data_IF_370643684724
#
_entry.id   IF_370643684724
#
_cell.length_a   1.000
_cell.length_b   1.000
_cell.length_c   1.000
_cell.angle_alpha   90.00
_cell.angle_beta   90.00
_cell.angle_gamma   90.00
#
_symmetry.space_group_name_H-M   'P 1'
#
loop_
_entity.id
_entity.type
_entity.pdbx_description
1 polymer ?
#
# COMPACT_ATOMS: atom_id res chain seq x y z
N UNK A 1 -20.22 20.91 19.13
CA UNK A 1 -19.50 21.20 18.43
C UNK A 1 -19.25 20.57 17.22
N UNK A 2 -19.97 20.04 16.19
CA UNK A 2 -19.66 19.36 14.95
C UNK A 2 -18.91 19.07 14.17
N UNK A 3 -17.63 18.05 14.39
CA UNK A 3 -16.41 17.81 13.18
C UNK A 3 -17.30 17.56 12.27
N UNK A 4 -17.80 18.05 11.11
CA UNK A 4 -17.55 17.74 9.75
C UNK A 4 -16.40 16.86 9.23
N UNK A 5 -16.96 15.99 9.15
CA UNK A 5 -15.79 14.84 8.67
C UNK A 5 -15.57 15.63 7.03
N UNK A 6 -14.17 15.61 6.81
CA UNK A 6 -13.97 16.13 5.59
C UNK A 6 -14.23 15.03 4.78
N UNK A 7 -15.53 14.92 4.00
CA UNK A 7 -15.21 13.63 2.54
C UNK A 7 -14.90 14.28 1.55
N UNK A 8 -13.38 13.64 1.58
CA UNK A 8 -12.43 13.57 0.36
C UNK A 8 -13.40 13.27 -1.10
N UNK A 9 -13.15 13.39 -1.79
CA UNK A 9 -13.63 12.79 -3.16
C UNK A 9 -12.45 11.94 -3.16
N UNK A 10 -12.72 10.35 -3.12
CA UNK A 10 -11.73 9.37 -3.49
C UNK A 10 -10.62 9.54 -4.85
N UNK A 11 -11.31 9.97 -5.72
CA UNK A 11 -9.92 10.47 -6.39
C UNK A 11 -8.81 11.26 -6.20
N UNK A 12 -9.32 12.19 -5.36
CA UNK A 12 -8.05 13.16 -4.57
C UNK A 12 -7.32 11.88 -3.37
N UNK A 13 -7.61 11.14 -2.56
CA UNK A 13 -7.12 10.15 -2.15
C UNK A 13 -5.66 9.64 -2.55
N UNK A 14 -4.75 10.37 -1.55
CA UNK A 14 -3.25 9.84 -2.25
C UNK A 14 -2.87 8.67 -1.65
N UNK A 15 -1.73 8.01 -1.73
CA UNK A 15 -1.11 7.01 -1.01
C UNK A 15 -0.60 7.39 0.40
N UNK A 16 -0.37 8.72 0.64
CA UNK A 16 0.11 9.37 2.08
C UNK A 16 -1.27 9.35 2.96
N UNK A 17 -2.67 9.14 2.67
CA UNK A 17 -3.63 9.00 3.42
C UNK A 17 -3.60 7.77 4.14
N UNK A 18 -3.37 6.55 3.11
CA UNK A 18 -4.06 4.88 3.75
C UNK A 18 -2.00 4.49 4.35
N UNK A 19 -1.40 4.65 3.40
CA UNK A 19 -0.17 3.74 3.84
C UNK A 19 0.14 3.33 5.45
N UNK A 20 0.56 2.69 5.91
CA UNK A 20 1.26 2.40 7.01
C UNK A 20 2.67 3.06 7.35
N UNK A 21 2.95 4.35 8.26
CA UNK A 21 4.23 5.28 7.90
C UNK A 21 4.97 4.48 9.23
N UNK A 22 4.50 3.56 10.31
CA UNK A 22 5.38 2.78 10.93
C UNK A 22 5.81 1.27 10.57
N UNK A 23 6.78 1.76 9.24
CA UNK A 23 7.45 0.38 8.68
C UNK A 23 8.38 -0.54 9.68
N UNK A 24 8.00 -1.70 9.77
CA UNK A 24 9.56 -2.52 9.69
C UNK A 24 10.27 -2.97 9.10
N UNK A 25 11.78 -2.76 9.15
CA UNK A 25 12.50 -2.93 8.18
C UNK A 25 14.03 -3.15 9.13
N UNK A 26 14.73 -4.33 7.76
CA UNK A 26 16.33 -4.58 8.02
C UNK A 26 17.08 -3.99 7.49
N UNK A 27 18.19 -3.95 8.12
CA UNK A 27 19.25 -3.29 7.77
C UNK A 27 20.26 -4.18 6.65
N UNK A 28 20.66 -3.27 5.83
CA UNK A 28 22.09 -4.37 4.35
C UNK A 28 22.84 -5.07 5.35
N UNK A 29 23.46 -4.50 6.51
CA UNK A 29 24.48 -5.50 7.60
C UNK A 29 23.89 -6.39 8.35
N UNK A 30 22.37 -6.57 8.30
CA UNK A 30 22.00 -7.51 9.39
C UNK A 30 21.89 -8.69 8.90
N UNK A 31 22.67 -9.75 9.65
CA UNK A 31 22.45 -11.05 9.64
C UNK A 31 21.06 -11.92 8.97
N UNK A 32 21.29 -12.90 8.54
CA UNK A 32 19.84 -13.07 7.57
C UNK A 32 19.32 -14.00 9.06
N UNK A 33 19.69 -14.20 9.91
CA UNK A 33 19.19 -15.01 11.11
C UNK A 33 18.34 -13.58 11.89
N UNK A 34 18.48 -12.74 11.85
CA UNK A 34 17.98 -11.63 12.65
C UNK A 34 16.75 -11.10 11.87
N UNK A 35 16.84 -10.96 10.33
CA UNK A 35 15.90 -11.20 9.36
C UNK A 35 14.65 -11.75 9.70
N UNK A 36 14.96 -13.18 9.79
CA UNK A 36 14.01 -14.17 9.88
C UNK A 36 13.34 -13.84 11.10
N UNK A 37 14.29 -13.96 12.36
CA UNK A 37 13.49 -13.36 13.94
C UNK A 37 12.65 -11.97 13.46
N UNK A 38 12.96 -10.81 12.92
CA UNK A 38 12.22 -10.07 12.77
C UNK A 38 10.68 -10.52 11.73
N UNK A 39 10.99 -10.66 10.76
CA UNK A 39 9.79 -11.47 9.94
C UNK A 39 8.95 -12.11 10.44
N UNK A 40 9.05 -13.17 11.65
CA UNK A 40 8.56 -14.20 12.20
C UNK A 40 7.53 -13.55 13.40
N UNK A 41 8.91 -12.97 13.96
CA UNK A 41 8.27 -12.72 15.58
C UNK A 41 7.11 -11.02 14.90
N UNK A 42 7.42 -10.45 14.01
CA UNK A 42 6.04 -9.56 13.66
C UNK A 42 5.08 -9.86 12.49
N UNK A 43 5.02 -10.96 12.31
CA UNK A 43 3.90 -11.81 11.68
C UNK A 43 4.08 -11.35 10.06
N UNK A 44 5.10 -11.22 9.68
CA UNK A 44 4.87 -10.53 8.16
C UNK A 44 5.74 -11.48 7.38
N UNK A 45 5.69 -10.92 5.87
CA UNK A 45 6.08 -12.09 5.56
C UNK A 45 7.64 -11.49 4.39
N UNK A 46 7.82 -9.96 5.03
CA UNK A 46 9.41 -9.43 4.23
C UNK A 46 9.18 -8.32 4.55
N UNK A 47 10.47 -7.40 4.55
CA UNK A 47 10.85 -6.23 4.97
C UNK A 47 11.63 -5.46 4.22
N UNK A 48 11.61 -3.87 4.05
CA UNK A 48 12.17 -3.96 3.25
C UNK A 48 13.82 -3.43 4.08
N UNK A 49 14.45 -3.53 2.87
CA UNK A 49 16.19 -3.04 3.59
C UNK A 49 16.31 -1.47 3.13
N UNK A 50 17.16 -1.12 4.31
CA UNK A 50 17.96 0.16 4.18
C UNK A 50 19.37 0.09 4.37
N UNK A 51 19.63 1.75 4.30
CA UNK A 51 21.08 2.09 4.85
C UNK A 51 20.67 2.84 6.22
N UNK A 52 22.12 2.98 6.40
CA UNK A 52 22.03 4.42 7.66
C UNK A 52 21.55 5.31 7.36
N UNK A 53 21.03 5.79 6.26
CA UNK A 53 20.47 7.12 6.11
C UNK A 53 18.70 6.63 5.96
N UNK A 54 17.89 5.60 5.69
CA UNK A 54 16.81 5.56 6.12
C UNK A 54 16.99 5.29 4.51
N UNK A 55 17.44 5.02 3.66
CA UNK A 55 17.20 5.25 1.91
C UNK A 55 17.21 3.29 1.66
N UNK A 56 16.04 3.50 0.99
CA UNK A 56 15.83 1.78 0.71
C UNK A 56 16.72 1.68 -0.58
N UNK A 57 17.39 0.26 -0.16
CA UNK A 57 18.24 -0.43 -1.03
C UNK A 57 17.72 -1.78 -1.64
N UNK A 58 17.09 -2.22 -0.91
CA UNK A 58 16.71 -3.63 -1.23
C UNK A 58 14.69 -3.98 -0.45
N UNK A 59 14.56 -5.06 -1.04
CA UNK A 59 13.27 -5.90 0.21
C UNK A 59 14.10 -7.61 0.25
N UNK A 60 13.72 -7.75 1.58
CA UNK A 60 13.85 -9.15 1.82
C UNK A 60 12.52 -9.61 2.33
N UNK A 61 12.05 -11.02 1.76
CA UNK A 61 10.58 -11.82 1.35
C UNK A 61 11.64 -13.26 2.15
N UNK A 62 10.25 -13.74 2.98
CA UNK A 62 10.93 -15.34 3.48
C UNK A 62 11.24 -16.14 2.48
N UNK A 63 11.25 -16.03 0.77
CA UNK A 63 11.22 -16.78 -0.14
C UNK A 63 12.91 -16.65 -0.29
N UNK A 64 13.21 -15.31 0.13
CA UNK A 64 14.73 -15.13 -0.24
C UNK A 64 15.71 -15.32 1.20
N UNK A 65 15.16 -15.81 2.30
CA UNK A 65 16.38 -16.01 3.35
C UNK A 65 15.76 -17.75 3.75
N UNK A 66 15.02 -18.91 3.21
CA UNK A 66 14.43 -19.66 3.41
C UNK A 66 15.51 -20.34 2.97
N UNK A 67 16.40 -21.02 3.77
CA UNK A 67 17.33 -22.36 3.61
C UNK A 67 18.71 -21.28 3.48
N UNK A 68 19.03 -20.00 3.91
CA UNK A 68 19.96 -19.42 3.51
C UNK A 68 20.56 -19.66 4.76
N UNK A 69 22.38 -19.34 5.22
CA UNK A 69 22.86 -19.35 6.41
C UNK A 69 24.28 -18.71 6.10
N UNK A 70 24.46 -17.64 8.02
CA UNK A 70 25.89 -17.17 7.86
C UNK A 70 26.24 -15.85 6.47
N UNK A 71 24.43 -15.54 5.86
CA UNK A 71 24.81 -14.64 5.22
C UNK A 71 24.26 -13.21 5.73
N UNK A 72 24.88 -12.23 4.82
CA UNK A 72 24.29 -11.18 5.49
C UNK A 72 22.59 -10.70 4.36
N UNK A 73 22.40 -9.46 4.97
CA UNK A 73 20.81 -9.26 4.25
C UNK A 73 21.04 -8.67 2.70
N UNK A 74 21.56 -7.79 2.91
CA UNK A 74 22.45 -7.36 1.34
C UNK A 74 22.80 -8.49 0.12
N UNK A 75 23.32 -9.83 0.89
CA UNK A 75 23.91 -10.60 -0.32
C UNK A 75 22.84 -11.25 -0.48
N UNK A 76 21.25 -11.37 -0.05
CA UNK A 76 19.95 -12.38 -0.37
C UNK A 76 19.08 -11.24 -1.01
N UNK A 77 19.06 -10.00 -0.51
CA UNK A 77 18.08 -8.96 -1.28
C UNK A 77 17.37 -8.70 -2.32
N UNK A 78 16.18 -8.80 -3.09
CA UNK A 78 16.07 -8.13 -4.26
C UNK A 78 16.26 -6.98 -4.36
N UNK A 79 16.89 -6.02 -5.41
CA UNK A 79 17.37 -5.07 -5.22
C UNK A 79 16.45 -3.88 -6.99
N UNK A 80 15.91 -4.68 -7.28
CA UNK A 80 14.96 -4.38 -8.13
C UNK A 80 13.25 -4.02 -7.46
N UNK A 81 13.82 -2.38 -6.72
CA UNK A 81 13.00 -2.21 -5.85
C UNK A 81 11.58 -1.66 -6.82
N UNK A 82 10.32 -1.42 -7.00
CA UNK A 82 9.40 -0.39 -7.72
C UNK A 82 8.83 0.15 -6.07
N UNK A 83 8.86 1.32 -6.08
CA UNK A 83 8.60 2.35 -5.13
C UNK A 83 7.60 3.47 -5.67
N UNK A 84 6.92 3.92 -5.05
CA UNK A 84 5.82 5.02 -5.14
C UNK A 84 6.08 6.43 -3.87
N UNK A 85 5.29 7.36 -3.95
CA UNK A 85 5.28 8.57 -3.68
C UNK A 85 4.00 8.70 -2.39
N UNK A 86 4.03 9.44 -1.29
CA UNK A 86 2.94 9.66 -0.52
C UNK A 86 1.82 10.81 -1.33
N UNK A 87 2.69 11.21 -2.50
CA UNK A 87 1.33 12.51 -3.51
C UNK A 87 0.92 11.21 -4.49
N UNK A 88 1.12 10.19 -4.52
CA UNK A 88 1.11 9.45 -5.31
C UNK A 88 -0.48 9.26 -5.24
N UNK A 89 -1.62 9.39 -6.68
CA UNK A 89 -2.72 8.50 -5.94
C UNK A 89 -2.74 7.25 -5.84
N UNK A 90 -4.02 6.93 -5.12
CA UNK A 90 -4.53 5.24 -4.64
C UNK A 90 -4.54 4.26 -6.22
N UNK A 91 -5.14 5.08 -6.81
CA UNK A 91 -6.06 4.50 -8.14
C UNK A 91 -4.43 3.87 -8.88
N UNK A 92 -3.18 5.35 -9.26
CA UNK A 92 -2.47 5.00 -9.50
C UNK A 92 -1.50 3.76 -9.52
N UNK A 93 -1.27 3.79 -7.85
CA UNK A 93 -0.43 3.32 -6.70
C UNK A 93 -0.88 1.43 -7.12
N UNK A 94 -2.38 1.32 -7.52
CA UNK A 94 -3.70 0.03 -7.08
C UNK A 94 -2.68 -0.68 -8.68
N UNK A 95 -3.20 0.19 -9.70
CA UNK A 95 -2.46 -0.05 -11.04
C UNK A 95 -1.40 -0.20 -11.10
N UNK A 96 -0.08 0.38 -10.50
CA UNK A 96 1.38 -0.43 -10.57
C UNK A 96 1.38 -1.64 -9.90
N UNK A 97 0.13 -1.61 -8.89
CA UNK A 97 0.94 -3.23 -7.58
C UNK A 97 0.09 -3.94 -8.76
N UNK A 98 -0.44 -4.07 -9.78
CA UNK A 98 -1.64 -5.13 -10.35
C UNK A 98 -0.87 -5.57 -11.12
N UNK A 99 0.38 -4.37 -12.29
CA UNK A 99 0.81 -4.21 -13.58
C UNK A 99 2.11 -4.69 -13.12
N UNK A 100 2.66 -4.80 -12.03
CA UNK A 100 4.20 -5.22 -11.68
C UNK A 100 3.99 -6.33 -11.47
N UNK A 101 3.02 -6.95 -10.78
CA UNK A 101 2.35 -8.38 -10.11
C UNK A 101 2.81 -8.11 -8.61
N UNK A 102 3.15 -6.91 -7.76
CA UNK A 102 3.43 -6.64 -6.53
C UNK A 102 2.81 -6.58 -5.57
N UNK A 103 2.76 -7.32 -4.28
CA UNK A 103 1.71 -7.31 -2.80
C UNK A 103 1.76 -6.22 -2.83
N UNK A 104 2.77 -5.39 -1.87
CA UNK A 104 3.12 -4.11 -1.34
C UNK A 104 4.05 -3.38 -2.07
N UNK A 105 4.51 -1.73 -2.09
CA UNK A 105 4.98 -0.84 -2.42
C UNK A 105 5.66 -0.28 -0.98
N UNK A 106 7.01 -0.30 -1.11
CA UNK A 106 7.52 1.18 -0.57
C UNK A 106 7.25 2.42 -0.59
N UNK A 107 7.02 3.02 0.32
CA UNK A 107 6.80 4.77 -0.21
C UNK A 107 7.99 5.28 0.09
N UNK A 108 8.52 6.26 -0.45
CA UNK A 108 9.72 7.05 -0.60
C UNK A 108 9.35 8.75 -0.69
N UNK A 109 10.14 9.11 0.14
CA UNK A 109 10.07 10.60 -0.25
C UNK A 109 11.57 11.28 -0.20
N UNK A 110 12.10 11.45 -1.26
CA UNK A 110 13.66 11.40 -1.72
C UNK A 110 14.48 11.02 -1.42
N UNK A 111 13.97 9.52 -1.84
CA UNK A 111 14.34 8.65 -1.88
C UNK A 111 14.89 7.49 -0.16
N UNK A 112 14.61 8.19 0.65
CA UNK A 112 13.88 7.26 2.29
C UNK A 112 12.58 6.71 2.09
N UNK A 113 12.87 6.01 2.92
CA UNK A 113 11.88 5.28 3.41
C UNK A 113 10.57 6.28 3.97
N UNK A 114 9.57 6.11 3.93
CA UNK A 114 8.37 6.99 4.93
C UNK A 114 7.57 6.35 5.16
N UNK A 115 6.80 5.07 4.55
CA UNK A 115 5.95 4.31 4.76
C UNK A 115 5.88 2.94 4.15
N UNK A 116 4.37 2.02 4.22
CA UNK A 116 4.71 0.79 3.13
C UNK A 116 3.25 1.03 2.61
N UNK A 117 2.85 0.72 0.98
CA UNK A 117 1.13 0.42 0.61
C UNK A 117 1.10 -0.77 0.39
N UNK A 118 0.19 -1.46 1.10
CA UNK A 118 -0.14 -3.29 0.87
C UNK A 118 -1.08 -3.31 0.20
N UNK A 119 -1.59 -4.52 -0.66
CA UNK A 119 -3.21 -5.09 -1.60
C UNK A 119 -4.13 -4.89 -0.58
N UNK A 120 -4.01 -5.25 1.18
CA UNK A 120 -4.66 -5.27 2.04
C UNK A 120 -5.67 -3.45 2.78
N UNK A 121 -4.18 -2.82 2.74
CA UNK A 121 -4.77 -1.33 3.20
C UNK A 121 -5.37 -0.67 1.92
N UNK A 122 -5.11 -1.33 0.73
CA UNK A 122 -6.13 -0.81 -0.44
C UNK A 122 -7.54 -1.44 -0.72
N UNK A 123 -7.37 -2.55 -0.35
CA UNK A 123 -8.90 -3.33 -0.11
C UNK A 123 -9.63 -2.86 1.22
N UNK A 124 -8.76 -2.59 2.47
CA UNK A 124 -9.24 -2.02 3.65
C UNK A 124 -9.62 -0.67 3.35
N UNK A 125 -9.40 0.28 2.32
CA UNK A 125 -9.43 1.64 1.97
C UNK A 125 -10.85 1.63 1.52
N UNK A 126 -11.02 0.57 -0.36
CA UNK A 126 -11.89 0.61 -1.24
C UNK A 126 -13.27 -0.08 -0.34
N UNK A 127 -13.31 -0.75 0.65
CA UNK A 127 -14.20 -0.66 1.45
C UNK A 127 -15.46 0.27 1.76
N UNK A 128 -14.37 1.12 2.02
CA UNK A 128 -15.69 2.22 3.02
C UNK A 128 -15.42 3.39 1.27
N UNK A 129 -15.27 2.96 0.39
CA UNK A 129 -16.00 4.52 -0.67
C UNK A 129 -16.77 3.68 -2.00
N UNK A 130 -17.96 4.35 -1.06
CA UNK A 130 -19.30 4.04 -1.93
C UNK A 130 -19.79 4.81 -2.83
N UNK A 131 -20.53 4.38 -4.01
CA UNK A 131 -20.93 4.86 -5.27
C UNK A 131 -22.39 4.70 -4.96
N UNK A 132 -23.23 5.80 -5.00
CA UNK A 132 -24.57 5.73 -5.04
C UNK A 132 -25.48 6.13 -6.32
N UNK A 133 -25.92 5.68 -7.02
CA UNK A 133 -26.89 6.08 -8.23
C UNK A 133 -28.01 6.93 -7.87
N UNK A 134 -28.15 8.44 -8.61
CA UNK A 134 -28.91 9.05 -8.31
C UNK A 134 -30.45 8.62 -8.97
N UNK A 135 -30.21 8.05 -9.89
CA UNK A 135 -31.80 7.77 -10.39
C UNK A 135 -32.21 6.02 -10.06
N UNK A 136 -31.79 5.06 -9.23
CA UNK A 136 -32.15 3.80 -8.82
C UNK A 136 -31.66 3.44 -7.17
N UNK A 137 -30.96 4.26 -6.67
CA UNK A 137 -30.21 3.74 -5.23
C UNK A 137 -29.48 3.38 -5.42
N UNK A 138 -29.04 2.37 -6.39
CA UNK A 138 -28.01 0.93 -6.47
C UNK A 138 -26.92 1.65 -6.34
N UNK A 139 -26.00 1.16 -5.08
CA UNK A 139 -24.54 1.23 -4.35
C UNK A 139 -23.49 0.13 -5.01
N UNK A 140 -22.51 1.33 -5.48
CA UNK A 140 -21.21 -0.26 -6.04
C UNK A 140 -19.84 0.68 -4.55
N UNK A 141 -19.16 -0.32 -4.84
CA UNK A 141 -17.91 -0.17 -3.94
C UNK A 141 -16.52 -0.12 -5.18
N UNK A 142 -15.86 1.12 -4.94
CA UNK A 142 -14.82 1.12 -5.97
C UNK A 142 -13.63 2.56 -5.64
N UNK A 143 -12.55 2.45 -6.74
CA UNK A 143 -11.94 3.90 -6.13
C UNK A 143 -12.57 4.61 -7.29
N UNK A 144 -13.06 4.48 -8.20
CA UNK A 144 -13.10 5.38 -9.07
C UNK A 144 -14.81 5.51 -9.30
N UNK A 145 -15.29 6.31 -9.36
CA UNK A 145 -16.41 6.52 -9.95
C UNK A 145 -16.55 5.75 -11.57
N UNK A 146 -18.02 5.10 -11.24
CA UNK A 146 -18.29 4.12 -12.25
C UNK A 146 -18.97 4.76 -13.52
N UNK A 147 -18.62 4.43 -15.11
CA UNK A 147 -19.36 5.03 -16.10
C UNK A 147 -20.95 4.95 -16.09
N UNK A 148 -21.49 3.75 -15.50
CA UNK A 148 -22.60 3.64 -15.64
C UNK A 148 -22.98 2.55 -14.66
N UNK A 149 -24.63 2.64 -14.41
CA UNK A 149 -25.05 1.82 -13.25
C UNK A 149 -25.40 0.60 -13.72
N UNK A 150 -24.64 -0.52 -13.11
CA UNK A 150 -24.79 -1.82 -13.43
C UNK A 150 -26.43 -2.59 -13.47
N UNK A 151 -27.37 -1.51 -12.66
CA UNK A 151 -28.75 -2.04 -12.63
C UNK A 151 -29.07 -0.96 -13.48
N UNK A 152 -29.78 -0.06 -13.73
CA UNK A 152 -29.97 1.54 -14.48
C UNK A 152 -29.42 1.95 -15.68
N UNK A 153 -28.44 1.62 -15.73
CA UNK A 153 -27.59 2.28 -17.06
C UNK A 153 -27.50 3.84 -16.75
N UNK A 154 -27.72 4.30 -15.74
CA UNK A 154 -27.61 5.52 -15.14
C UNK A 154 -26.50 6.02 -15.27
N UNK A 155 -25.55 7.67 -14.92
CA UNK A 155 -24.28 7.96 -15.72
C UNK A 155 -23.86 9.14 -13.99
N UNK A 156 -24.90 9.76 -13.35
CA UNK A 156 -25.21 10.62 -11.99
C UNK A 156 -25.01 9.45 -11.05
N UNK A 157 -23.84 10.31 -10.08
CA UNK A 157 -23.50 9.24 -8.72
C UNK A 157 -23.08 10.74 -7.88
N UNK A 158 -23.96 9.61 -6.22
CA UNK A 158 -23.43 10.57 -4.94
C UNK A 158 -22.39 9.95 -4.44
N UNK A 159 -20.87 10.24 -3.83
CA UNK A 159 -20.25 9.98 -3.54
C UNK A 159 -20.39 9.73 -1.74
N UNK A 160 -20.13 8.40 -0.97
CA UNK A 160 -20.26 8.74 0.83
C UNK A 160 -18.87 8.12 1.16
N UNK A 161 -18.33 8.39 2.11
CA UNK A 161 -17.32 7.60 2.75
C UNK A 161 -18.20 6.79 3.97
N UNK A 162 -18.40 5.89 4.54
CA UNK A 162 -18.99 5.25 5.40
C UNK A 162 -17.99 5.27 6.77
N UNK A 163 -18.44 5.77 7.77
CA UNK A 163 -17.43 5.79 9.01
C UNK A 163 -17.07 4.42 9.31
N UNK A 164 -15.95 4.77 10.12
CA UNK A 164 -14.61 3.86 10.28
C UNK A 164 -15.81 2.81 11.45
#
# INVERSE_FOLDING_TARGET
MSGEGRTRDPASITVGDVMVSNVLVVHSGDSVDDAVRLIVDSVITGAPVVDADHRILGIVAESDILGKRGQTVDEVMTTDVVTTTEDTTLDSAAETMLTRRIRRLPVTRDGRLVGILSRADLLRHVRHTHWTCDWCSTTVVGLRRPNACPHCGGETWTFATVPR
#
